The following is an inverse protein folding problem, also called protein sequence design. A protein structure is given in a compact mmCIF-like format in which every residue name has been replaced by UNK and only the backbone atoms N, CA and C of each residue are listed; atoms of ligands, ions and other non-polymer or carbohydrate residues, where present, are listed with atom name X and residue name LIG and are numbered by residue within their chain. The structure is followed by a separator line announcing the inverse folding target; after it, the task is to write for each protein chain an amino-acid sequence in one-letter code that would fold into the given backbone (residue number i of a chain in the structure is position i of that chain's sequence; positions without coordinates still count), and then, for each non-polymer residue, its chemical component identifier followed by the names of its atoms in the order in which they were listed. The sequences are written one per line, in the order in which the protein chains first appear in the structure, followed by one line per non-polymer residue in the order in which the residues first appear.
data_IF_518467644143
#
_entry.id   IF_518467644143
#
_cell.length_a   1.000
_cell.length_b   1.000
_cell.length_c   1.000
_cell.angle_alpha   90.00
_cell.angle_beta   90.00
_cell.angle_gamma   90.00
#
_symmetry.space_group_name_H-M   'P 1'
#
loop_
_entity.id
_entity.type
_entity.pdbx_description
1 polymer ?
#
# COMPACT_ATOMS: atom_id res chain seq x y z
N UNK A 1 -23.60 -29.29 5.81
CA UNK A 1 -24.18 -28.69 6.52
C UNK A 1 -24.72 -27.22 6.27
N UNK A 2 -25.86 -26.62 6.25
CA UNK A 2 -26.15 -25.49 5.78
C UNK A 2 -26.09 -24.64 6.77
N UNK A 3 -25.46 -23.44 6.39
CA UNK A 3 -24.59 -22.54 7.17
C UNK A 3 -25.61 -21.76 6.97
N UNK A 4 -26.25 -22.11 8.12
CA UNK A 4 -27.43 -21.08 9.00
C UNK A 4 -27.67 -19.34 8.72
N UNK A 5 -27.74 -18.99 7.27
CA UNK A 5 -27.56 -17.59 7.04
C UNK A 5 -27.78 -16.48 8.08
N UNK A 6 -29.25 -16.65 9.06
CA UNK A 6 -29.50 -16.01 9.81
C UNK A 6 -28.16 -15.36 11.29
N UNK A 7 -26.89 -16.02 11.14
CA UNK A 7 -26.07 -15.71 12.00
C UNK A 7 -25.28 -14.55 10.78
N UNK A 8 -25.04 -14.74 9.96
CA UNK A 8 -24.05 -14.08 8.53
C UNK A 8 -24.46 -12.17 8.77
N UNK A 9 -25.93 -11.95 8.81
CA UNK A 9 -26.50 -10.82 8.53
C UNK A 9 -26.09 -10.19 9.83
N UNK A 10 -25.79 -10.17 11.03
CA UNK A 10 -25.57 -9.15 11.85
C UNK A 10 -23.86 -9.57 11.95
N UNK A 11 -23.55 -10.13 11.80
CA UNK A 11 -22.20 -9.84 11.56
C UNK A 11 -21.94 -8.80 10.57
N UNK A 12 -22.53 -9.02 9.39
CA UNK A 12 -22.19 -8.24 8.51
C UNK A 12 -22.60 -6.46 9.06
N UNK A 13 -23.86 -6.39 9.18
CA UNK A 13 -24.09 -4.93 9.60
C UNK A 13 -23.07 -4.48 10.47
N UNK A 14 -22.12 -5.51 11.86
CA UNK A 14 -21.19 -5.23 12.68
C UNK A 14 -19.74 -4.79 12.10
N UNK A 15 -19.33 -5.96 11.12
CA UNK A 15 -18.51 -5.13 10.12
C UNK A 15 -18.23 -3.95 9.42
N UNK A 16 -19.49 -3.91 9.07
CA UNK A 16 -19.78 -2.48 7.64
C UNK A 16 -19.93 -1.31 8.56
N UNK A 17 -20.47 -1.27 9.79
CA UNK A 17 -20.68 -0.63 11.35
C UNK A 17 -18.22 -0.30 11.40
N UNK A 18 -18.38 -1.32 11.78
CA UNK A 18 -16.54 -1.27 12.54
C UNK A 18 -15.70 -0.68 11.17
N UNK A 19 -16.17 -1.04 9.51
CA UNK A 19 -15.44 -0.39 8.65
C UNK A 19 -15.86 1.43 8.13
N UNK A 20 -16.84 1.25 8.17
CA UNK A 20 -17.49 2.63 8.29
C UNK A 20 -16.72 3.95 9.53
N UNK A 21 -16.13 3.11 10.46
CA UNK A 21 -15.65 3.48 12.01
C UNK A 21 -14.44 3.91 11.66
N UNK A 22 -13.70 2.56 10.96
CA UNK A 22 -12.47 2.68 10.71
C UNK A 22 -12.20 4.36 9.13
N UNK A 23 -12.83 3.72 8.66
CA UNK A 23 -12.89 5.10 7.33
C UNK A 23 -13.05 6.64 7.38
N UNK A 24 -14.35 6.68 8.77
CA UNK A 24 -14.02 7.71 9.21
C UNK A 24 -13.03 8.50 10.28
N UNK A 25 -12.39 7.28 11.44
CA UNK A 25 -10.99 7.72 11.65
C UNK A 25 -10.38 8.20 10.72
N UNK A 26 -9.68 7.32 9.59
CA UNK A 26 -8.60 7.22 8.67
C UNK A 26 -9.27 9.26 8.07
N UNK A 27 -10.72 9.18 7.89
CA UNK A 27 -10.89 10.59 7.42
C UNK A 27 -10.54 12.12 8.11
N UNK A 28 -10.74 12.09 9.27
CA UNK A 28 -10.87 12.66 10.55
C UNK A 28 -9.04 12.88 11.06
N UNK A 29 -8.33 11.78 11.14
CA UNK A 29 -6.91 11.91 11.26
C UNK A 29 -6.57 12.84 9.90
N UNK A 30 -6.29 12.51 8.77
CA UNK A 30 -5.91 13.49 7.53
C UNK A 30 -6.36 14.90 7.73
N UNK A 31 -7.91 15.01 8.32
CA UNK A 31 -8.41 16.46 8.38
C UNK A 31 -7.40 17.51 9.43
N UNK A 32 -6.66 16.21 10.49
CA UNK A 32 -6.44 16.71 11.51
C UNK A 32 -4.94 17.27 11.85
N UNK A 33 -4.52 16.35 10.97
CA UNK A 33 -2.65 16.30 11.26
C UNK A 33 -2.37 17.42 9.60
N UNK A 34 -3.41 17.78 8.97
CA UNK A 34 -2.77 18.58 7.34
C UNK A 34 -2.09 17.50 6.41
N UNK A 35 -2.04 16.45 6.71
CA UNK A 35 -1.60 14.88 5.93
C UNK A 35 -2.14 14.62 4.86
N UNK A 36 -1.82 15.42 3.80
CA UNK A 36 -2.71 14.44 2.47
C UNK A 36 -2.55 13.17 2.18
N UNK A 37 -3.39 12.12 2.64
CA UNK A 37 -2.83 10.99 2.03
C UNK A 37 -4.27 10.09 1.46
N UNK A 38 -3.58 10.06 -0.47
CA UNK A 38 -4.16 9.60 -0.98
C UNK A 38 -3.81 8.30 -1.49
N UNK A 39 -4.71 7.08 -1.31
CA UNK A 39 -4.23 5.95 -1.11
C UNK A 39 -4.12 5.55 -2.61
N UNK A 40 -3.17 4.73 -2.88
CA UNK A 40 -2.68 4.11 -4.14
C UNK A 40 -2.37 5.46 -5.03
N UNK A 41 -2.12 6.37 -4.76
CA UNK A 41 -1.27 7.50 -5.88
C UNK A 41 0.10 7.43 -5.78
N UNK A 42 0.82 6.91 -4.61
CA UNK A 42 2.16 6.98 -4.55
C UNK A 42 2.64 6.10 -5.01
N UNK A 43 2.16 4.72 -4.72
CA UNK A 43 2.61 3.50 -5.56
C UNK A 43 2.80 2.98 -6.90
N UNK A 44 4.33 3.27 -7.39
CA UNK A 44 4.20 2.60 -8.60
C UNK A 44 3.72 1.12 -8.96
N UNK A 45 3.41 1.14 -9.77
CA UNK A 45 3.03 -0.28 -10.59
C UNK A 45 4.45 -1.29 -10.44
N UNK A 46 5.36 -0.78 -10.88
CA UNK A 46 6.87 -1.66 -10.64
C UNK A 46 7.18 -2.40 -9.25
N UNK A 47 6.67 -1.62 -7.48
CA UNK A 47 6.53 -2.11 -6.56
C UNK A 47 5.43 -3.01 -6.42
N UNK A 48 3.86 -3.08 -7.16
CA UNK A 48 2.93 -4.11 -7.16
C UNK A 48 3.30 -5.24 -8.19
N UNK A 49 4.47 -5.36 -8.87
CA UNK A 49 4.59 -5.96 -9.78
C UNK A 49 5.71 -6.59 -8.99
N UNK A 50 6.28 -6.04 -8.07
CA UNK A 50 7.24 -6.78 -7.70
C UNK A 50 7.01 -7.75 -6.57
N UNK A 51 5.91 -6.79 -5.55
CA UNK A 51 5.19 -7.81 -5.18
C UNK A 51 4.49 -8.93 -5.59
N UNK A 52 3.96 -8.91 -6.11
CA UNK A 52 3.18 -10.50 -6.82
C UNK A 52 4.72 -11.10 -7.39
N UNK A 53 5.37 -10.68 -8.08
CA UNK A 53 7.07 -11.60 -8.44
C UNK A 53 7.43 -12.26 -7.14
N UNK A 54 7.24 -11.67 -5.89
CA UNK A 54 8.17 -11.47 -4.93
C UNK A 54 6.90 -13.11 -3.99
N UNK A 55 5.92 -12.82 -3.88
CA UNK A 55 4.68 -13.35 -3.07
C UNK A 55 4.45 -14.90 -4.11
N UNK A 56 4.69 -14.67 -5.44
CA UNK A 56 4.78 -16.02 -6.59
C UNK A 56 6.18 -16.93 -6.13
N UNK A 57 6.95 -16.43 -6.56
CA UNK A 57 8.01 -17.04 -6.16
C UNK A 57 8.35 -17.38 -4.32
N UNK A 58 8.21 -17.13 -3.48
CA UNK A 58 8.15 -17.58 -2.28
C UNK A 58 6.48 -18.55 -2.22
N UNK A 59 5.42 -18.37 -3.18
CA UNK A 59 4.30 -19.08 -2.59
C UNK A 59 3.86 -18.67 -1.41
N UNK A 60 3.41 -17.21 -1.25
CA UNK A 60 2.57 -16.53 -0.42
C UNK A 60 1.51 -16.36 -0.65
N UNK A 61 -0.01 -16.35 0.17
CA UNK A 61 -1.21 -15.96 -0.33
C UNK A 61 -1.52 -14.80 -0.36
N UNK A 62 -2.67 -14.84 -1.24
CA UNK A 62 -3.13 -13.51 -1.89
C UNK A 62 -3.48 -12.44 -0.84
N UNK A 63 -3.99 -13.39 0.16
CA UNK A 63 -4.04 -12.20 1.92
C UNK A 63 -2.60 -11.06 1.74
N UNK A 64 -1.59 -12.19 1.95
CA UNK A 64 -0.56 -11.52 2.36
C UNK A 64 0.35 -10.41 1.61
N UNK A 65 -0.32 -11.16 -0.14
CA UNK A 65 0.19 -9.69 -1.23
C UNK A 65 -0.68 -8.59 -0.83
N UNK A 66 -1.89 -8.92 -0.98
CA UNK A 66 -3.25 -7.28 -0.76
C UNK A 66 -2.69 -6.80 0.72
N UNK A 67 -3.06 -7.54 1.94
CA UNK A 67 -1.85 -6.72 2.78
C UNK A 67 -1.12 -6.08 2.68
N UNK A 68 0.26 -6.65 2.35
CA UNK A 68 1.11 -6.08 1.78
C UNK A 68 1.32 -4.25 0.97
N UNK A 69 0.33 -4.66 -0.17
CA UNK A 69 0.22 -3.57 -0.53
C UNK A 69 -0.19 -2.21 -0.01
N UNK A 70 -0.78 -2.62 0.71
CA UNK A 70 -1.91 -1.76 0.97
C UNK A 70 -0.80 -1.24 2.27
N UNK A 71 -0.36 -1.87 3.25
CA UNK A 71 0.91 -2.24 4.30
C UNK A 71 2.04 -0.70 3.61
N UNK A 72 2.54 -1.33 2.52
CA UNK A 72 3.44 -0.15 1.73
C UNK A 72 3.00 0.90 1.51
N UNK A 73 1.84 0.87 0.83
CA UNK A 73 1.09 2.39 0.58
C UNK A 73 1.05 3.61 1.86
N UNK A 74 0.47 2.73 3.13
CA UNK A 74 0.50 3.97 4.17
C UNK A 74 1.96 4.29 4.96
N UNK A 75 2.64 3.13 4.92
CA UNK A 75 3.98 3.17 5.76
C UNK A 75 4.67 4.31 4.41
N UNK A 76 4.63 4.13 2.98
CA UNK A 76 5.68 4.85 2.31
C UNK A 76 4.85 6.68 2.38
N UNK A 77 3.77 6.89 2.42
CA UNK A 77 3.15 8.03 2.53
C UNK A 77 3.47 8.60 4.29
N UNK A 78 3.39 8.03 5.72
CA UNK A 78 3.68 8.52 6.65
C UNK A 78 5.48 8.36 6.89
N UNK A 79 6.13 7.85 6.41
CA UNK A 79 7.53 7.62 6.11
C UNK A 79 7.80 9.15 5.01
N UNK A 80 7.56 9.24 3.90
CA UNK A 80 7.36 10.40 3.01
C UNK A 80 7.48 12.20 3.67
N UNK A 81 6.34 11.83 4.65
CA UNK A 81 5.37 13.10 5.67
C UNK A 81 6.75 13.54 6.54
N UNK A 82 7.28 12.24 7.29
CA UNK A 82 8.37 12.14 8.27
C UNK A 82 9.67 12.41 7.76
N UNK A 83 10.14 12.05 6.86
CA UNK A 83 11.29 12.82 5.84
C UNK A 83 11.21 14.37 5.67
N UNK A 84 10.21 14.49 5.06
CA UNK A 84 10.04 15.78 4.25
C UNK A 84 10.05 16.73 5.67
N UNK A 85 9.16 16.57 6.69
CA UNK A 85 9.00 17.47 7.74
C UNK A 85 10.47 17.93 8.63
N UNK A 86 10.87 16.58 8.70
CA UNK A 86 12.63 16.60 9.17
C UNK A 86 13.88 17.67 7.75
N UNK A 87 13.53 17.37 7.12
CA UNK A 87 14.05 18.51 6.13
C UNK A 87 13.98 20.00 5.86
N UNK A 88 14.77 20.79 5.57
CA UNK A 88 15.05 22.16 5.51
C UNK A 88 13.83 22.27 3.75
N UNK A 89 13.26 23.11 3.79
CA UNK A 89 11.90 23.40 2.84
C UNK A 89 12.70 23.87 1.34
N UNK A 90 13.94 23.69 1.02
CA UNK A 90 14.42 23.94 -0.17
C UNK A 90 14.23 23.48 -1.32
N UNK A 91 14.47 23.66 -2.76
CA UNK A 91 14.54 22.68 -3.88
C UNK A 91 15.75 21.48 -3.52
N UNK A 92 16.62 22.11 -3.02
CA UNK A 92 17.91 21.44 -3.03
C UNK A 92 17.72 20.04 -1.70
N UNK A 93 17.18 20.02 -0.52
CA UNK A 93 16.75 19.46 0.19
C UNK A 93 15.22 18.40 -0.10
N UNK A 94 14.49 18.84 -1.34
CA UNK A 94 13.63 17.68 -2.08
C UNK A 94 14.36 16.70 -3.31
N UNK A 95 15.40 17.13 -3.16
CA UNK A 95 16.29 16.46 -4.36
C UNK A 95 17.22 15.27 -2.99
N UNK A 96 17.43 15.77 -2.20
CA UNK A 96 17.73 14.34 -1.27
C UNK A 96 16.57 14.33 0.10
N UNK A 97 15.65 14.61 -0.17
CA UNK A 97 14.21 13.66 0.73
C UNK A 97 14.02 12.46 0.00
N UNK A 98 13.76 12.80 -1.48
CA UNK A 98 13.41 11.72 -2.77
C UNK A 98 14.82 11.00 -2.48
N UNK A 99 16.04 10.82 -2.84
CA UNK A 99 16.46 10.22 -2.43
C UNK A 99 16.80 9.14 -1.30
N UNK A 100 16.72 10.09 -0.28
CA UNK A 100 16.45 9.04 1.13
C UNK A 100 15.37 8.00 1.16
N UNK A 101 14.33 8.38 0.59
CA UNK A 101 12.97 7.99 0.37
C UNK A 101 13.48 6.77 -0.25
N UNK A 102 13.46 6.51 -1.91
CA UNK A 102 14.46 5.81 -2.69
C UNK A 102 14.75 4.71 -2.15
N UNK A 103 16.40 5.05 -1.57
CA UNK A 103 17.32 4.26 -0.97
C UNK A 103 16.91 3.28 0.03
N UNK A 104 15.93 3.58 0.70
CA UNK A 104 15.51 2.41 1.86
C UNK A 104 14.11 1.76 1.41
N UNK A 105 13.64 2.25 0.55
CA UNK A 105 12.32 1.74 -0.29
C UNK A 105 12.03 0.31 -0.64
N UNK A 106 13.23 -0.33 -0.86
CA UNK A 106 13.09 -2.10 -0.80
C UNK A 106 13.44 -2.91 0.24
N UNK A 107 14.12 -2.31 1.27
CA UNK A 107 14.18 -2.93 2.55
C UNK A 107 13.07 -2.85 3.17
N UNK A 108 11.93 -1.67 2.80
CA UNK A 108 10.94 -1.19 3.70
C UNK A 108 9.41 -1.55 2.90
N UNK A 109 9.68 -2.44 1.27
CA UNK A 109 9.26 -3.20 0.70
C UNK A 109 8.95 -4.34 1.58
N UNK A 110 10.49 -5.17 1.71
CA UNK A 110 10.50 -6.51 2.71
C UNK A 110 9.71 -6.83 3.46
N UNK A 111 9.99 -5.09 4.28
CA UNK A 111 9.61 -5.27 5.39
C UNK A 111 7.95 -5.42 5.80
N UNK A 112 7.28 -4.73 4.86
CA UNK A 112 6.12 -4.32 4.84
C UNK A 112 5.74 -6.01 4.70
N UNK A 113 5.71 -6.69 3.65
CA UNK A 113 5.89 -8.33 2.78
C UNK A 113 6.34 -9.43 4.15
N UNK A 114 6.91 -8.83 5.18
CA UNK A 114 7.03 -9.85 6.38
C UNK A 114 6.13 -9.86 7.50
N UNK A 115 5.52 -8.39 7.31
CA UNK A 115 4.49 -8.30 8.34
C UNK A 115 3.13 -9.13 7.95
N UNK A 116 3.29 -8.09 6.39
CA UNK A 116 2.27 -9.44 6.37
C UNK A 116 1.38 -10.57 6.23
N UNK A 117 2.73 -11.52 5.89
CA UNK A 117 3.39 -12.44 5.85
C UNK A 117 3.09 -13.32 7.51
N UNK A 118 3.18 -12.83 8.34
CA UNK A 118 3.02 -12.80 10.06
C UNK A 118 1.57 -13.00 10.36
N UNK A 119 0.78 -12.13 9.79
CA UNK A 119 -0.51 -11.91 9.57
C UNK A 119 -1.21 -12.72 9.18
N UNK A 120 -1.11 -13.68 7.95
CA UNK A 120 -1.80 -14.51 7.36
C UNK A 120 -1.22 -15.65 8.44
N UNK A 121 -2.57 -16.24 8.12
CA UNK A 121 -2.80 -17.55 8.65
C UNK A 121 -2.34 -18.61 8.32
N UNK A 122 -1.77 -19.07 6.91
CA UNK A 122 -1.05 -19.78 6.19
C UNK A 122 0.48 -20.40 7.02
N UNK A 123 0.68 -21.15 6.58
CA UNK A 123 1.88 -22.00 7.81
C UNK A 123 3.02 -21.85 6.83
N UNK A 124 3.21 -20.94 6.00
CA UNK A 124 4.38 -19.93 4.98
C UNK A 124 5.07 -19.09 5.70
N UNK A 125 5.82 -19.24 6.95
CA UNK A 125 6.26 -18.03 7.47
C UNK A 125 7.50 -18.23 6.97
N UNK A 126 7.71 -16.06 6.64
CA UNK A 126 9.08 -16.28 5.69
C UNK A 126 10.00 -15.62 6.56
N UNK A 127 11.17 -16.45 6.07
CA UNK A 127 12.22 -16.94 7.02
C UNK A 127 13.01 -15.31 6.73
N UNK A 128 13.85 -14.23 7.79
CA UNK A 128 15.20 -13.47 7.74
C UNK A 128 16.26 -14.04 6.19
N UNK A 129 16.34 -15.48 6.40
CA UNK A 129 17.37 -15.85 5.01
C UNK A 129 16.69 -15.88 3.85
N UNK A 130 15.16 -15.78 3.63
CA UNK A 130 15.05 -15.92 2.44
C UNK A 130 14.57 -14.31 2.17
N UNK A 131 14.44 -13.64 2.94
CA UNK A 131 14.21 -12.48 3.23
C UNK A 131 15.50 -11.51 2.52
N UNK A 132 16.93 -11.92 2.90
CA UNK A 132 18.10 -11.39 2.71
C UNK A 132 18.60 -11.65 1.29
N UNK A 133 18.15 -13.15 1.11
CA UNK A 133 18.47 -13.59 -0.22
C UNK A 133 17.78 -12.62 -1.08
N UNK A 134 16.43 -12.19 -1.06
CA UNK A 134 15.42 -11.56 -1.93
C UNK A 134 15.77 -10.05 -1.89
N UNK A 135 16.90 -9.36 -0.76
CA UNK A 135 17.36 -8.07 -1.04
C UNK A 135 18.58 -8.18 -1.47
N UNK A 136 19.26 -9.38 -1.29
CA UNK A 136 20.92 -9.23 -2.17
C UNK A 136 20.66 -9.39 -3.98
N UNK A 137 19.38 -9.99 -4.15
CA UNK A 137 18.90 -10.02 -5.53
C UNK A 137 18.28 -8.46 -5.94
N UNK A 138 17.24 -8.03 -5.46
CA UNK A 138 17.16 -6.37 -5.46
C UNK A 138 18.01 -5.11 -5.49
N UNK A 139 18.84 -5.28 -4.73
CA UNK A 139 19.59 -4.37 -4.29
C UNK A 139 21.27 -4.68 -3.88
N UNK A 140 21.94 -4.92 -5.24
CA UNK A 140 23.19 -5.62 -4.78
C UNK A 140 24.72 -4.71 -4.49
N UNK A 141 23.66 -3.12 -4.09
CA UNK A 141 25.06 -2.20 -3.62
C UNK A 141 24.83 -1.86 -2.13
N UNK A 142 23.63 -2.42 -1.66
CA UNK A 142 23.42 -2.21 -0.39
C UNK A 142 23.56 -3.63 0.60
N UNK A 143 24.63 -3.82 1.41
CA UNK A 143 24.89 -5.07 2.66
C UNK A 143 23.41 -4.72 3.74
N UNK A 144 22.62 -5.83 3.53
CA UNK A 144 21.62 -6.01 4.55
C UNK A 144 22.14 -7.13 5.33
N UNK A 145 21.55 -6.60 7.01
CA UNK A 145 22.28 -7.62 8.08
C UNK A 145 20.91 -7.73 8.22
N UNK A 146 20.32 -9.41 9.35
CA UNK A 146 19.08 -9.37 10.20
C UNK A 146 19.01 -8.58 11.03
N UNK A 147 19.75 -7.74 11.83
CA UNK A 147 19.69 -6.78 12.75
C UNK A 147 19.03 -5.23 12.24
N UNK A 148 19.64 -5.36 10.68
CA UNK A 148 18.84 -4.24 9.86
C UNK A 148 17.60 -4.37 9.46
N UNK A 149 17.06 -5.94 8.76
CA UNK A 149 15.93 -5.97 8.27
C UNK A 149 14.87 -6.28 9.57
N UNK A 150 15.72 -6.65 11.09
CA UNK A 150 14.45 -6.81 12.66
C UNK A 150 14.10 -4.80 12.59
N UNK A 151 15.09 -4.30 12.49
CA UNK A 151 14.92 -2.35 13.15
C UNK A 151 13.71 -2.09 11.81
N UNK A 152 14.09 -2.09 10.21
CA UNK A 152 13.36 -1.88 8.86
C UNK A 152 11.94 -2.62 9.47
N UNK A 153 11.67 -3.57 10.02
CA UNK A 153 10.52 -4.00 10.37
C UNK A 153 9.38 -3.19 11.38
N UNK A 154 10.42 -3.34 12.27
CA UNK A 154 10.01 -2.68 13.68
C UNK A 154 9.66 -0.98 13.15
N UNK A 155 10.15 -0.77 12.72
CA UNK A 155 10.10 0.44 12.15
C UNK A 155 8.95 0.83 11.07
N UNK A 156 8.53 0.32 10.14
CA UNK A 156 7.26 -0.26 9.26
C UNK A 156 5.87 0.42 10.51
N UNK A 157 6.10 -1.15 11.32
CA UNK A 157 4.64 -1.16 12.17
C UNK A 157 4.93 -0.32 12.92
N UNK A 158 5.35 0.25 13.76
CA UNK A 158 5.50 1.75 14.48
C UNK A 158 5.13 2.79 13.89
N UNK A 159 5.57 2.80 12.48
CA UNK A 159 5.53 3.85 11.84
C UNK A 159 3.76 4.01 11.40
N UNK A 160 2.60 2.73 10.75
CA UNK A 160 2.02 3.08 11.26
C UNK A 160 0.99 2.74 12.15
N UNK A 161 1.39 2.66 13.29
CA UNK A 161 1.09 3.13 14.73
C UNK A 161 0.13 1.67 15.25
N UNK A 162 1.24 0.66 14.98
CA UNK A 162 0.68 -0.97 15.37
C UNK A 162 -0.62 -1.01 14.35
N UNK A 163 -0.69 -1.07 13.59
CA UNK A 163 -2.07 -1.35 12.66
C UNK A 163 -2.09 -1.76 11.92
N UNK A 164 -2.32 -3.19 11.30
CA UNK A 164 -2.53 -3.45 9.93
C UNK A 164 -3.17 -3.30 9.10
N UNK A 165 -3.27 -3.69 7.95
CA UNK A 165 -4.40 -3.67 6.88
C UNK A 165 -5.30 -4.91 7.10
N UNK A 166 -6.43 -5.36 7.48
CA UNK A 166 -6.93 -6.39 7.61
C UNK A 166 -8.64 -6.20 6.84
N UNK A 167 -8.53 -5.18 6.64
CA UNK A 167 -9.79 -4.89 5.37
C UNK A 167 -8.95 -4.97 3.95
N UNK A 168 -8.98 -5.83 3.28
CA UNK A 168 -8.36 -5.80 1.81
C UNK A 168 -9.57 -5.56 1.27
N UNK A 169 -9.27 -5.46 -0.24
CA UNK A 169 -10.92 -5.62 -1.07
C UNK A 169 -11.04 -7.03 -1.01
N UNK A 170 -10.02 -8.21 -0.96
CA UNK A 170 -10.26 -9.14 -1.30
C UNK A 170 -11.09 -9.78 -0.02
N UNK A 171 -11.37 -9.34 1.07
CA UNK A 171 -11.78 -9.54 2.21
C UNK A 171 -13.25 -9.16 2.23
N UNK A 172 -13.86 -8.12 1.08
CA UNK A 172 -15.29 -7.24 1.14
C UNK A 172 -15.41 -8.39 0.08
N UNK A 173 -14.88 -8.83 -1.00
CA UNK A 173 -15.34 -9.57 -2.41
C UNK A 173 -15.71 -10.98 -1.25
N UNK A 174 -14.84 -11.97 -0.49
CA UNK A 174 -14.70 -13.31 0.03
C UNK A 174 -16.52 -12.80 0.70
N UNK A 175 -16.84 -11.67 1.36
CA UNK A 175 -17.72 -11.34 1.88
C UNK A 175 -19.04 -11.33 1.15
N UNK A 176 -19.21 -10.62 0.22
CA UNK A 176 -19.98 -10.27 -1.12
C UNK A 176 -20.22 -11.88 -1.58
N UNK A 177 -19.22 -12.52 -1.81
CA UNK A 177 -19.51 -13.90 -2.34
C UNK A 177 -20.09 -15.23 -1.53
N UNK A 178 -19.84 -14.73 -0.17
CA UNK A 178 -20.17 -15.56 0.80
C UNK A 178 -22.24 -15.32 0.98
N UNK A 179 -22.27 -13.90 1.11
CA UNK A 179 -23.47 -13.44 0.78
C UNK A 179 -24.53 -13.83 -0.10
N UNK A 180 -24.29 -13.87 -1.67
CA UNK A 180 -25.05 -13.98 -2.76
C UNK A 180 -24.57 -15.83 -2.83
N UNK A 181 -24.48 -16.37 -1.73
CA UNK A 181 -23.98 -18.13 -1.67
C UNK A 181 -23.24 -18.19 -3.23
N UNK A 182 -22.05 -17.62 -3.66
CA UNK A 182 -21.72 -17.66 -4.84
C UNK A 182 -20.15 -18.45 -4.64
N UNK A 183 -19.92 -18.68 -2.81
CA UNK A 183 -18.37 -18.91 -2.72
C UNK A 183 -18.44 -20.52 -2.74
N UNK A 184 -19.55 -21.25 -2.66
CA UNK A 184 -18.85 -22.75 -3.38
C UNK A 184 -19.10 -22.81 -4.57
N UNK A 185 -19.41 -22.04 -5.86
CA UNK A 185 -19.00 -21.88 -7.28
C UNK A 185 -17.29 -22.44 -7.30
N UNK A 186 -17.29 -23.27 -8.34
CA UNK A 186 -16.34 -23.65 -8.80
C UNK A 186 -15.32 -22.41 -9.36
N UNK A 187 -14.01 -22.38 -9.30
CA UNK A 187 -13.34 -21.05 -9.57
C UNK A 187 -13.95 -20.16 -9.74
N UNK A 188 -14.86 -20.24 -8.36
CA UNK A 188 -15.35 -18.37 -8.45
C UNK A 188 -14.02 -17.76 -7.72
N UNK A 189 -13.68 -18.26 -6.76
CA UNK A 189 -12.14 -18.12 -5.74
C UNK A 189 -11.38 -17.28 -6.67
N UNK A 190 -10.92 -18.27 -7.25
CA UNK A 190 -9.69 -17.91 -8.30
C UNK A 190 -9.67 -16.82 -9.36
N UNK A 191 -10.98 -17.12 -9.92
CA UNK A 191 -11.60 -15.60 -10.94
C UNK A 191 -11.48 -14.55 -10.19
N UNK A 192 -11.73 -14.52 -8.99
CA UNK A 192 -12.28 -13.21 -8.23
C UNK A 192 -10.58 -12.79 -8.28
N UNK A 193 -9.15 -13.78 -7.68
CA UNK A 193 -8.25 -12.93 -7.13
C UNK A 193 -7.63 -12.46 -8.68
N UNK A 194 -7.74 -13.37 -9.72
CA UNK A 194 -7.33 -13.14 -10.61
C UNK A 194 -8.06 -11.75 -11.07
N UNK A 195 -9.54 -11.62 -11.31
CA UNK A 195 -9.93 -10.16 -11.53
C UNK A 195 -9.08 -9.08 -10.44
N UNK A 196 -9.10 -9.41 -9.26
CA UNK A 196 -8.87 -8.15 -8.32
C UNK A 196 -7.07 -8.26 -8.97
N UNK A 197 -6.24 -9.18 -9.08
CA UNK A 197 -5.03 -8.74 -9.39
C UNK A 197 -4.84 -8.08 -10.76
N UNK A 198 -5.88 -8.15 -11.32
CA UNK A 198 -6.15 -7.00 -12.81
C UNK A 198 -6.19 -6.11 -12.39
N UNK A 199 -7.19 -5.41 -11.53
CA UNK A 199 -7.27 -4.65 -10.63
C UNK A 199 -6.60 -3.67 -10.14
N UNK A 200 -5.36 -4.76 -9.67
CA UNK A 200 -4.51 -3.96 -8.76
C UNK A 200 -3.33 -3.34 -9.97
N UNK A 201 -2.74 -4.16 -10.90
CA UNK A 201 -2.20 -3.66 -12.20
C UNK A 201 -2.75 -2.57 -13.07
N UNK A 202 -4.01 -2.92 -13.05
CA UNK A 202 -4.57 -1.75 -14.31
C UNK A 202 -5.24 -0.51 -13.47
N UNK A 203 -5.42 -0.15 -12.04
CA UNK A 203 -5.35 1.00 -11.46
C UNK A 203 -4.50 2.25 -12.06
N UNK A 204 -3.51 2.17 -12.78
CA UNK A 204 -2.84 2.72 -13.54
C UNK A 204 -3.30 3.30 -14.99
N UNK A 205 -3.78 2.39 -15.58
CA UNK A 205 -4.72 2.64 -17.16
C UNK A 205 -5.57 3.87 -16.81
N UNK A 206 -6.32 3.72 -15.90
CA UNK A 206 -7.38 4.66 -15.77
C UNK A 206 -6.37 6.24 -15.22
N UNK A 207 -5.40 6.13 -15.03
CA UNK A 207 -4.60 7.41 -14.39
C UNK A 207 -3.59 7.60 -15.63
N UNK A 208 -3.05 6.70 -16.20
CA UNK A 208 -2.81 7.27 -17.70
C UNK A 208 -3.12 8.01 -18.61
N UNK A 209 -4.59 7.23 -18.87
CA UNK A 209 -5.44 8.31 -19.82
C UNK A 209 -5.58 8.99 -19.85
N UNK A 210 -6.11 9.42 -18.48
CA UNK A 210 -6.84 10.79 -18.13
C UNK A 210 -5.72 11.63 -16.49
N UNK A 211 -5.13 12.66 -17.70
CA UNK A 211 -3.99 13.66 -17.11
C UNK A 211 -4.02 13.14 -15.10
N UNK A 212 -2.87 13.01 -15.06
CA UNK A 212 -2.76 12.84 -13.65
C UNK A 212 -2.68 13.82 -12.95
N UNK A 213 -2.90 15.22 -13.80
CA UNK A 213 -3.08 16.68 -12.84
C UNK A 213 -4.44 16.75 -13.08
N UNK A 214 -5.51 16.50 -13.56
CA UNK A 214 -6.99 16.50 -13.32
C UNK A 214 -7.58 15.42 -12.80
N UNK A 215 -7.20 14.26 -12.92
CA UNK A 215 -7.73 13.68 -11.85
C UNK A 215 -7.12 13.90 -9.82
N UNK A 216 -5.71 14.21 -9.84
CA UNK A 216 -5.09 14.98 -8.52
C UNK A 216 -6.39 16.32 -8.40
N UNK A 217 -6.12 16.78 -9.43
CA UNK A 217 -7.14 18.33 -9.07
C UNK A 217 -8.62 18.31 -8.95
N UNK A 218 -8.55 17.08 -9.49
CA UNK A 218 -10.51 16.98 -9.20
C UNK A 218 -10.63 16.37 -7.93
N UNK A 219 -9.84 15.60 -7.30
CA UNK A 219 -9.90 14.99 -5.96
C UNK A 219 -9.40 16.49 -4.80
N UNK A 220 -8.01 17.04 -5.37
CA UNK A 220 -7.73 18.02 -4.76
C UNK A 220 -9.14 18.85 -4.44
N UNK A 221 -9.87 19.28 -5.71
CA UNK A 221 -10.60 20.18 -5.84
C UNK A 221 -12.14 20.04 -4.92
N UNK A 222 -12.54 18.61 -4.66
CA UNK A 222 -13.56 17.79 -4.12
C UNK A 222 -13.17 17.88 -2.57
N UNK A 223 -12.00 17.78 -2.29
CA UNK A 223 -11.66 17.92 -0.50
C UNK A 223 -11.47 19.40 -0.60
N UNK A 224 -11.14 20.68 -1.18
CA UNK A 224 -10.83 21.71 -0.65
C UNK A 224 -12.18 22.50 -0.45
N UNK A 225 -13.48 22.06 -0.68
CA UNK A 225 -14.33 22.91 -0.23
C UNK A 225 -14.98 22.65 0.89
N UNK A 226 -13.87 21.56 1.72
CA UNK A 226 -14.23 21.75 3.10
C UNK A 226 -13.40 22.34 3.91
N UNK A 227 -11.96 22.36 3.76
CA UNK A 227 -11.04 23.07 4.42
C UNK A 227 -11.12 25.12 4.12
N UNK A 228 -10.88 25.74 5.02
CA UNK A 228 -10.51 27.15 4.90
C UNK A 228 -9.13 27.41 4.74
N UNK A 229 -7.56 26.54 5.09
CA UNK A 229 -6.54 26.79 4.26
C UNK A 229 -6.09 26.45 3.64
N UNK A 230 -5.49 27.31 2.01
CA UNK A 230 -5.88 26.69 0.74
C UNK A 230 -4.77 27.03 0.19
N UNK A 231 -3.69 27.98 0.50
CA UNK A 231 -2.50 27.94 0.05
C UNK A 231 -0.94 27.49 0.12
N UNK A 232 -0.86 26.78 1.80
CA UNK A 232 -0.26 25.68 1.73
C UNK A 232 -0.37 24.64 1.15
N UNK A 233 -1.64 24.03 1.61
CA UNK A 233 -2.03 22.56 1.05
C UNK A 233 -2.00 22.28 -0.67
N UNK A 234 -1.99 23.25 -1.37
CA UNK A 234 -1.75 23.15 -2.88
C UNK A 234 -0.88 23.30 -3.03
N UNK A 235 0.39 24.02 -2.35
CA UNK A 235 1.98 23.54 -3.00
C UNK A 235 2.61 22.15 -2.56
N UNK A 236 2.18 21.39 -1.19
CA UNK A 236 1.96 20.13 -0.51
C UNK A 236 1.35 19.01 -1.08
N UNK A 237 0.53 19.19 -1.63
CA UNK A 237 -0.46 18.28 -2.81
C UNK A 237 0.23 18.25 -4.48
N UNK A 238 0.81 19.52 -5.08
CA UNK A 238 1.50 19.07 -6.28
C UNK A 238 3.02 18.68 -5.97
N UNK A 239 3.67 18.67 -4.58
CA UNK A 239 4.46 17.71 -4.39
C UNK A 239 4.74 16.32 -4.21
N UNK A 240 3.34 16.49 -3.67
CA UNK A 240 3.56 14.51 -3.57
C UNK A 240 3.06 14.31 -4.78
N UNK A 241 2.17 14.76 -5.64
CA UNK A 241 1.86 14.15 -6.75
C UNK A 241 3.21 14.39 -8.10
N UNK A 242 4.14 15.39 -7.84
CA UNK A 242 5.61 15.19 -8.41
C UNK A 242 6.20 13.78 -7.31
N UNK A 243 6.22 13.72 -5.82
CA UNK A 243 6.88 12.57 -5.84
C UNK A 243 7.05 11.25 -6.12
N UNK A 244 5.03 10.83 -6.56
CA UNK A 244 4.45 10.22 -6.88
C UNK A 244 5.10 9.65 -8.51
N UNK A 245 5.25 11.25 -9.28
CA UNK A 245 5.50 11.12 -10.71
C UNK A 245 7.71 10.62 -10.92
N UNK A 246 8.05 11.10 -9.84
CA UNK A 246 9.40 11.56 -9.29
C UNK A 246 9.91 9.71 -9.70
N UNK A 247 8.95 9.10 -8.28
CA UNK A 247 9.28 7.66 -7.80
C UNK A 247 8.67 6.73 -8.91
N UNK A 248 7.66 7.14 -9.64
CA UNK A 248 7.78 6.21 -11.01
C UNK A 248 8.76 6.20 -11.76
N UNK A 249 9.29 7.66 -12.31
CA UNK A 249 10.19 7.40 -13.16
C UNK A 249 11.73 6.88 -12.66
N UNK A 250 12.01 7.13 -11.57
CA UNK A 250 13.14 6.65 -10.78
C UNK A 250 13.25 4.74 -10.45
N UNK A 251 12.21 4.26 -10.48
CA UNK A 251 11.95 3.03 -9.94
C UNK A 251 11.58 2.07 -11.56
N UNK A 252 10.96 3.03 -12.95
CA UNK A 252 11.13 2.43 -14.35
C UNK A 252 12.19 2.21 -14.77
N UNK A 253 13.31 3.53 -14.40
CA UNK A 253 14.50 3.09 -15.11
C UNK A 253 14.84 2.00 -14.46
N UNK A 254 15.08 1.50 -13.15
CA UNK A 254 15.68 0.62 -11.89
C UNK A 254 15.50 -0.37 -12.44
N UNK A 255 14.20 -1.01 -12.79
CA UNK A 255 13.71 -2.09 -13.01
C UNK A 255 13.47 -2.61 -14.52
N UNK A 256 12.96 -1.49 -15.51
CA UNK A 256 12.95 -1.94 -17.18
C UNK A 256 14.20 -2.71 -17.13
N UNK A 257 15.12 -2.31 -16.98
CA UNK A 257 16.74 -2.50 -17.33
C UNK A 257 17.43 -3.58 -16.69
N UNK A 258 16.86 -4.46 -15.51
CA UNK A 258 17.51 -5.05 -14.67
C UNK A 258 16.40 -6.80 -14.09
N UNK A 259 15.62 -7.25 -15.32
CA UNK A 259 14.96 -8.35 -15.13
C UNK A 259 15.16 -9.00 -16.45
#
# INVERSE_FOLDING_TARGET
MDLDTSYIEPLLDDWLEELQSIIKAQESFIKAKDEFYMPFVAIPIPIINAIFKITEYLHLGPDTRYIAIHLYDKFMCSYFWEVYRNADQTESSWSQVCKKVASQSKLYLMSCLQLANKMDSHFNKLRISQVLGILRCIDKKSEYTPNVIFLSEYKVFKTVGFRMPFYTPLNCVEILLAATGLKDTPNMQELTINLLDLVYLQIYMVIEGGNIFSFAMFVARTYSKDSTRKEESYDVNVKYIIFGSFYRSLWGILFVYRL
#
